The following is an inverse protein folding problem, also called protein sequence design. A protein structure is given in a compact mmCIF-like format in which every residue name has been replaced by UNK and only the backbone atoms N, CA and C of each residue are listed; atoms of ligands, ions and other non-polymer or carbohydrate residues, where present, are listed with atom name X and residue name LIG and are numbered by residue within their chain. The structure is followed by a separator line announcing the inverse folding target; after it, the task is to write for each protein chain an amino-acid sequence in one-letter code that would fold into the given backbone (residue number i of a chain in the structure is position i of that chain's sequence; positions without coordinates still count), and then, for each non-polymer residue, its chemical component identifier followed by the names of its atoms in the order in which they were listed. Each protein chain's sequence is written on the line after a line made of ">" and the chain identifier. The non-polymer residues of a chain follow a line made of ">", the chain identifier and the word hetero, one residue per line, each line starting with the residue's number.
data_IF_277850883807
#
_entry.id   IF_277850883807
#
_cell.length_a   1.000
_cell.length_b   1.000
_cell.length_c   1.000
_cell.angle_alpha   90.00
_cell.angle_beta   90.00
_cell.angle_gamma   90.00
#
_symmetry.space_group_name_H-M   'P 1'
#
loop_
_entity.id
_entity.type
_entity.pdbx_description
1 polymer ?
#
# COMPACT_ATOMS: atom_id res chain seq x y z
N UNK A 1 -39.68 11.69 -16.54
CA UNK A 1 -39.29 10.37 -16.27
C UNK A 1 -37.42 10.51 -16.16
N UNK A 2 -37.22 9.71 -15.39
CA UNK A 2 -35.80 9.51 -15.49
C UNK A 2 -35.27 8.62 -16.07
N UNK A 3 -34.29 8.94 -16.69
CA UNK A 3 -33.91 7.57 -18.12
C UNK A 3 -33.44 6.55 -17.64
N UNK A 4 -33.14 5.06 -18.13
CA UNK A 4 -32.43 4.08 -17.71
C UNK A 4 -31.26 4.37 -17.08
N UNK A 5 -30.15 5.32 -17.90
CA UNK A 5 -29.40 5.33 -17.64
C UNK A 5 -28.90 6.49 -16.12
N UNK A 6 -29.80 7.21 -16.26
CA UNK A 6 -29.53 8.22 -14.74
C UNK A 6 -30.14 6.74 -13.39
N UNK A 7 -30.98 6.31 -13.80
CA UNK A 7 -31.25 5.23 -12.66
C UNK A 7 -29.85 4.21 -12.75
N UNK A 8 -29.64 3.46 -13.28
CA UNK A 8 -28.29 3.25 -13.25
C UNK A 8 -26.82 3.90 -12.46
N UNK A 9 -26.97 4.97 -13.10
CA UNK A 9 -26.11 6.13 -12.22
C UNK A 9 -26.34 6.54 -10.91
N UNK A 10 -27.56 6.61 -10.64
CA UNK A 10 -27.97 6.78 -9.32
C UNK A 10 -27.70 5.40 -8.41
N UNK A 11 -28.00 4.48 -8.80
CA UNK A 11 -27.88 3.30 -7.84
C UNK A 11 -26.54 3.03 -7.88
N UNK A 12 -25.86 2.94 -8.84
CA UNK A 12 -24.04 3.07 -8.25
C UNK A 12 -23.68 4.04 -7.41
N UNK A 13 -23.84 5.12 -7.75
CA UNK A 13 -23.48 6.54 -7.00
C UNK A 13 -23.76 6.08 -5.41
N UNK A 14 -24.99 5.44 -5.52
CA UNK A 14 -25.68 4.72 -4.15
C UNK A 14 -24.74 4.00 -3.24
N UNK A 15 -24.15 3.25 -3.96
CA UNK A 15 -23.63 1.78 -3.88
C UNK A 15 -21.96 2.41 -3.27
N UNK A 16 -21.41 3.52 -3.57
CA UNK A 16 -20.29 3.64 -3.95
C UNK A 16 -20.40 4.62 -2.59
N UNK A 17 -21.16 5.74 -2.36
CA UNK A 17 -21.66 6.30 -1.05
C UNK A 17 -21.35 5.28 0.28
N UNK A 18 -22.46 4.37 0.25
CA UNK A 18 -22.58 3.12 0.86
C UNK A 18 -21.07 2.62 1.37
N UNK A 19 -20.46 1.93 -0.02
CA UNK A 19 -19.75 1.15 0.72
C UNK A 19 -18.22 2.19 1.19
N UNK A 20 -18.21 3.29 0.93
CA UNK A 20 -17.36 4.44 1.46
C UNK A 20 -17.46 4.72 2.82
N UNK A 21 -18.55 4.77 3.04
CA UNK A 21 -19.05 4.83 4.68
C UNK A 21 -18.80 3.98 5.50
N UNK A 22 -18.78 2.66 4.92
CA UNK A 22 -18.41 1.87 5.94
C UNK A 22 -17.06 0.93 5.90
N UNK A 23 -16.43 1.86 4.35
CA UNK A 23 -15.02 1.34 4.45
C UNK A 23 -14.32 2.66 5.82
N UNK A 24 -14.70 3.82 5.67
CA UNK A 24 -14.26 4.95 6.90
C UNK A 24 -15.11 4.42 8.11
N UNK A 25 -15.77 4.00 8.42
CA UNK A 25 -16.10 3.34 10.04
C UNK A 25 -15.18 1.93 10.00
N UNK A 26 -15.35 1.42 9.62
CA UNK A 26 -13.81 0.14 9.73
C UNK A 26 -12.84 0.76 9.71
N UNK A 27 -12.28 2.08 9.19
CA UNK A 27 -11.09 2.35 9.45
C UNK A 27 -10.90 3.47 11.24
N UNK A 28 -12.26 4.30 10.74
CA UNK A 28 -12.23 4.85 12.10
C UNK A 28 -11.85 4.14 13.44
N UNK A 29 -13.25 3.02 13.66
CA UNK A 29 -12.72 2.18 14.59
C UNK A 29 -11.71 1.20 15.04
N UNK A 30 -10.93 1.40 13.93
CA UNK A 30 -9.75 0.73 13.83
C UNK A 30 -10.02 -0.79 14.24
N UNK A 31 -10.74 -1.66 13.32
CA UNK A 31 -11.61 -2.97 13.98
C UNK A 31 -10.43 -4.10 14.08
N UNK A 32 -9.88 -4.31 13.15
CA UNK A 32 -8.21 -5.02 13.22
C UNK A 32 -7.24 -4.56 14.09
N UNK A 33 -7.23 -5.36 15.00
CA UNK A 33 -5.99 -5.14 16.16
C UNK A 33 -4.69 -6.21 16.62
N UNK A 34 -4.47 -6.87 15.58
CA UNK A 34 -3.17 -8.01 16.30
C UNK A 34 -2.39 -7.47 16.60
N UNK A 35 -1.78 -6.54 16.13
CA UNK A 35 -0.65 -5.93 16.02
C UNK A 35 -0.73 -4.45 16.77
N UNK A 36 -1.33 -3.85 17.59
CA UNK A 36 -1.98 -2.88 18.04
C UNK A 36 -0.58 -2.89 19.30
N UNK A 37 0.20 -1.53 19.06
CA UNK A 37 1.32 -1.16 19.66
C UNK A 37 2.67 -2.29 19.67
N UNK A 38 2.40 -2.71 18.76
CA UNK A 38 3.66 -3.61 18.57
C UNK A 38 4.81 -2.50 17.87
N UNK A 39 6.13 -2.22 18.47
CA UNK A 39 6.95 -1.78 17.54
C UNK A 39 7.84 -1.23 16.86
N UNK A 40 7.46 -2.63 15.73
CA UNK A 40 7.69 -2.95 14.44
C UNK A 40 6.62 -2.75 13.30
N UNK A 41 5.36 -2.65 13.67
CA UNK A 41 4.50 -3.00 13.39
C UNK A 41 3.32 -1.38 12.89
N UNK A 42 2.62 -1.09 11.77
CA UNK A 42 2.13 -0.24 12.08
C UNK A 42 0.94 -0.30 10.78
N UNK A 43 -0.41 0.34 11.19
CA UNK A 43 -1.44 0.29 10.55
C UNK A 43 -1.47 1.56 9.50
N UNK A 44 -1.50 1.32 7.93
CA UNK A 44 -1.43 2.68 7.16
C UNK A 44 -2.41 3.66 7.02
N UNK A 45 -2.49 4.77 7.23
CA UNK A 45 -3.43 6.11 7.06
C UNK A 45 -4.54 6.26 7.57
N UNK A 46 -4.96 5.59 8.98
CA UNK A 46 -5.74 5.23 9.77
C UNK A 46 -7.21 7.05 9.53
N UNK A 47 -6.73 7.41 9.50
CA UNK A 47 -7.20 8.55 9.69
C UNK A 47 -7.68 9.80 8.20
N UNK A 48 -6.45 9.85 7.32
CA UNK A 48 -6.48 9.90 6.08
C UNK A 48 -7.42 9.02 5.26
N UNK A 49 -7.48 8.04 5.45
CA UNK A 49 -8.22 7.13 4.54
C UNK A 49 -9.90 7.59 5.02
N UNK A 50 -10.38 7.48 6.18
CA UNK A 50 -11.55 7.90 6.97
C UNK A 50 -12.18 9.39 6.53
N UNK A 51 -11.47 10.36 6.18
CA UNK A 51 -11.74 11.70 6.39
C UNK A 51 -11.93 11.28 4.32
N UNK A 52 -10.87 10.86 3.44
CA UNK A 52 -11.28 10.77 2.11
C UNK A 52 -12.65 10.41 1.86
N UNK A 53 -12.97 8.79 2.41
CA UNK A 53 -14.21 8.29 2.00
C UNK A 53 -15.52 8.58 2.42
N UNK A 54 -15.23 9.57 3.76
CA UNK A 54 -16.22 10.64 4.33
C UNK A 54 -16.60 11.34 3.19
N UNK A 55 -15.99 11.81 2.39
CA UNK A 55 -15.97 13.21 1.37
C UNK A 55 -16.38 12.75 0.17
N UNK A 56 -17.60 10.93 0.11
CA UNK A 56 -17.91 10.09 -0.79
C UNK A 56 -19.44 11.59 -0.46
N UNK A 57 -19.85 11.72 0.52
CA UNK A 57 -21.52 12.28 0.86
C UNK A 57 -21.44 13.54 0.13
N UNK A 58 -20.22 14.02 -0.23
CA UNK A 58 -20.13 15.23 -1.46
C UNK A 58 -21.12 15.09 -2.85
N UNK A 59 -21.19 13.50 -2.96
CA UNK A 59 -22.12 13.29 -4.00
C UNK A 59 -23.52 13.17 -3.67
N UNK A 60 -23.99 13.56 -2.56
CA UNK A 60 -25.43 13.13 -2.45
C UNK A 60 -26.54 14.25 -2.70
N UNK A 61 -26.29 15.18 -3.50
CA UNK A 61 -26.85 15.87 -4.38
C UNK A 61 -27.36 15.44 -6.04
N UNK A 62 -26.01 14.34 -6.54
CA UNK A 62 -26.11 13.57 -7.38
C UNK A 62 -27.41 12.79 -7.55
N UNK A 63 -27.83 11.83 -6.17
CA UNK A 63 -28.98 11.24 -6.15
C UNK A 63 -30.39 11.84 -5.79
N UNK A 64 -29.98 12.95 -5.42
CA UNK A 64 -31.64 14.10 -5.05
C UNK A 64 -31.80 15.12 -6.63
N UNK A 65 -31.14 15.23 -7.49
CA UNK A 65 -31.40 15.99 -8.75
C UNK A 65 -30.14 15.75 -9.63
N UNK A 66 -30.12 14.46 -10.01
CA UNK A 66 -29.28 13.74 -10.67
C UNK A 66 -29.30 14.42 -12.61
N UNK A 67 -30.20 14.84 -12.90
CA UNK A 67 -30.65 15.47 -14.11
C UNK A 67 -30.24 17.08 -14.82
N UNK A 68 -29.62 17.66 -13.50
CA UNK A 68 -28.61 18.55 -13.44
C UNK A 68 -27.23 18.90 -13.59
N UNK A 69 -27.18 19.93 -14.60
CA UNK A 69 -26.13 19.63 -15.17
C UNK A 69 -24.78 20.04 -13.75
N UNK A 70 -25.14 20.41 -13.18
CA UNK A 70 -24.18 20.96 -11.76
C UNK A 70 -23.73 20.20 -11.26
N UNK A 71 -24.95 18.55 -10.78
CA UNK A 71 -24.56 17.36 -10.30
C UNK A 71 -23.72 17.20 -10.99
N UNK A 72 -23.84 16.90 -12.64
CA UNK A 72 -22.82 16.07 -13.28
C UNK A 72 -21.38 16.51 -13.37
N UNK A 73 -21.07 18.18 -13.24
CA UNK A 73 -20.28 18.75 -13.20
C UNK A 73 -19.28 18.05 -11.94
N UNK A 74 -20.28 18.02 -10.30
CA UNK A 74 -19.96 17.03 -9.39
C UNK A 74 -19.49 16.01 -9.44
N UNK A 75 -19.71 15.01 -9.76
CA UNK A 75 -19.79 13.70 -10.06
C UNK A 75 -18.30 13.78 -11.17
N UNK A 76 -18.57 14.55 -12.04
CA UNK A 76 -16.89 14.67 -12.55
C UNK A 76 -15.71 15.74 -11.72
N UNK A 77 -16.05 15.93 -10.92
CA UNK A 77 -15.19 16.97 -10.25
C UNK A 77 -14.39 15.95 -9.08
N UNK A 78 -15.57 15.45 -8.48
CA UNK A 78 -15.04 13.86 -7.26
C UNK A 78 -14.46 12.67 -8.04
N UNK A 79 -14.81 12.00 -9.45
CA UNK A 79 -14.25 11.02 -9.57
C UNK A 79 -13.11 11.31 -10.52
N UNK A 80 -12.71 12.69 -10.98
CA UNK A 80 -11.20 12.52 -11.73
C UNK A 80 -10.10 13.40 -10.82
N UNK A 81 -10.46 15.10 -10.63
CA UNK A 81 -9.44 15.58 -9.66
C UNK A 81 -9.33 15.59 -7.93
N UNK A 82 -10.24 14.88 -7.66
CA UNK A 82 -10.60 14.55 -6.25
C UNK A 82 -10.12 13.13 -5.70
N UNK A 83 -10.67 12.18 -6.60
CA UNK A 83 -9.95 10.72 -6.31
C UNK A 83 -8.52 10.45 -7.20
N UNK A 84 -7.91 11.49 -7.76
CA UNK A 84 -6.81 11.40 -8.32
C UNK A 84 -5.16 11.96 -7.01
N UNK A 85 -6.18 13.29 -6.52
CA UNK A 85 -5.38 13.42 -4.96
C UNK A 85 -5.88 12.91 -3.99
N UNK A 86 -6.73 12.31 -3.55
CA UNK A 86 -7.24 10.89 -2.60
C UNK A 86 -6.26 10.10 -2.41
N UNK A 87 -5.97 9.49 -3.71
CA UNK A 87 -5.05 8.48 -4.27
C UNK A 87 -3.53 8.83 -4.25
N UNK A 88 -2.80 10.15 -4.46
CA UNK A 88 -1.71 10.92 -3.75
C UNK A 88 -1.97 10.61 -2.22
N UNK A 89 -2.78 11.40 -1.35
CA UNK A 89 -2.70 11.16 -0.17
C UNK A 89 -2.47 9.84 0.33
N UNK A 90 -3.12 8.74 -0.15
CA UNK A 90 -3.65 7.20 0.60
C UNK A 90 -1.80 6.67 -0.02
N UNK A 91 -1.12 7.25 -1.01
CA UNK A 91 0.51 6.79 -0.96
C UNK A 91 1.25 7.34 0.04
N UNK A 92 0.88 8.56 -0.04
CA UNK A 92 2.06 9.64 1.28
C UNK A 92 2.06 8.72 2.49
N UNK A 93 -0.10 8.89 3.22
CA UNK A 93 -0.18 8.35 4.17
C UNK A 93 0.56 6.95 4.29
N UNK A 94 0.64 5.76 3.58
CA UNK A 94 1.19 4.68 3.69
C UNK A 94 2.46 4.42 3.33
N UNK A 95 3.11 5.31 2.57
CA UNK A 95 4.68 5.34 2.44
C UNK A 95 5.23 6.53 3.61
N UNK A 96 4.57 7.51 4.43
CA UNK A 96 5.13 8.55 4.79
C UNK A 96 6.21 8.54 5.58
N UNK A 97 6.28 7.14 6.54
CA UNK A 97 7.58 7.10 7.47
C UNK A 97 8.39 7.14 6.48
N UNK A 98 9.18 7.11 5.21
CA UNK A 98 9.96 6.70 4.19
C UNK A 98 9.89 8.15 3.44
N UNK A 99 9.08 8.65 3.04
CA UNK A 99 8.70 9.51 2.21
C UNK A 99 8.99 10.81 3.42
N UNK A 100 9.84 11.66 2.99
CA UNK A 100 10.07 12.74 4.16
C UNK A 100 8.63 13.98 3.31
N UNK A 101 7.98 13.43 4.35
CA UNK A 101 6.27 14.19 4.18
C UNK A 101 6.49 15.68 4.80
N UNK A 102 7.61 15.91 5.85
CA UNK A 102 7.36 17.55 5.69
C UNK A 102 7.60 18.10 4.74
N UNK A 103 8.31 17.44 3.65
CA UNK A 103 8.85 18.37 2.55
C UNK A 103 7.32 18.51 1.47
N UNK A 104 6.60 17.93 1.46
CA UNK A 104 5.41 17.04 0.57
C UNK A 104 4.25 17.86 1.25
N UNK A 105 4.27 18.06 2.76
CA UNK A 105 2.78 18.33 3.22
C UNK A 105 2.37 19.76 2.79
N UNK A 106 2.78 20.53 2.12
CA UNK A 106 2.43 21.74 1.18
C UNK A 106 1.88 21.99 0.46
N UNK A 107 2.35 21.70 -0.55
CA UNK A 107 2.50 20.78 -1.63
C UNK A 107 0.91 20.25 -1.40
N UNK A 108 0.76 19.30 -1.00
CA UNK A 108 -0.29 18.30 -1.20
C UNK A 108 -1.44 19.03 0.07
N UNK A 109 -1.18 19.74 0.49
CA UNK A 109 -2.18 20.32 1.29
C UNK A 109 -2.98 21.49 0.19
N UNK A 110 -1.93 22.27 -0.94
CA UNK A 110 -2.68 23.43 -1.50
C UNK A 110 -3.23 22.83 -2.93
N UNK A 111 -3.04 21.56 -3.26
CA UNK A 111 -3.25 20.72 -4.06
C UNK A 111 -4.91 20.02 -3.41
N UNK A 112 -4.78 19.73 -2.30
CA UNK A 112 -6.32 19.27 -1.68
C UNK A 112 -7.23 20.49 -1.44
N UNK A 113 -6.58 21.94 -1.30
CA UNK A 113 -7.72 23.06 -1.25
C UNK A 113 -8.19 23.34 -3.15
N UNK A 114 -7.24 22.87 -4.20
CA UNK A 114 -7.73 23.11 -5.54
C UNK A 114 -8.96 22.21 -6.16
N UNK A 115 -8.75 20.73 -5.25
CA UNK A 115 -9.54 20.03 -5.29
C UNK A 115 -11.13 20.22 -4.73
N UNK A 116 -10.91 20.04 -3.55
CA UNK A 116 -12.35 21.24 -2.97
C UNK A 116 -12.45 21.79 -3.61
N UNK A 117 -11.98 23.45 -4.31
CA UNK A 117 -12.61 24.04 -5.10
C UNK A 117 -13.35 24.12 -6.30
N UNK A 118 -12.80 22.99 -6.80
CA UNK A 118 -13.32 22.00 -8.49
C UNK A 118 -14.58 21.28 -7.73
N UNK A 119 -14.72 20.84 -6.50
CA UNK A 119 -16.38 20.60 -6.35
C UNK A 119 -17.27 21.30 -5.78
N UNK A 120 -17.03 22.78 -5.56
CA UNK A 120 -17.91 23.63 -5.50
C UNK A 120 -18.16 24.61 -6.82
N UNK A 121 -17.02 24.55 -7.79
CA UNK A 121 -17.21 25.64 -8.58
C UNK A 121 -18.04 24.62 -9.19
N UNK A 122 -18.31 23.30 -9.63
CA UNK A 122 -19.24 22.64 -10.37
C UNK A 122 -20.73 23.46 -9.98
N UNK A 123 -21.44 23.20 -8.93
CA UNK A 123 -22.49 23.79 -8.38
C UNK A 123 -22.99 24.64 -8.30
N UNK A 124 -21.96 25.68 -8.11
CA UNK A 124 -21.96 27.49 -8.13
C UNK A 124 -22.26 28.26 -9.50
N UNK A 125 -21.29 27.25 -10.35
CA UNK A 125 -21.64 27.48 -11.87
C UNK A 125 -22.15 27.02 -12.48
N UNK A 126 -22.84 26.12 -12.32
CA UNK A 126 -24.89 25.96 -12.12
C UNK A 126 -25.73 26.51 -11.83
N UNK A 127 -25.53 27.69 -10.46
CA UNK A 127 -26.47 28.67 -10.19
C UNK A 127 -25.62 29.80 -10.79
N UNK A 128 -24.88 30.32 -11.26
CA UNK A 128 -25.02 31.57 -11.83
C UNK A 128 -25.13 30.95 -13.48
N UNK A 129 -26.51 31.36 -13.41
CA UNK A 129 -26.99 31.32 -15.31
C UNK A 129 -26.81 32.52 -15.70
N UNK A 130 -25.35 32.92 -16.10
CA UNK A 130 -25.41 34.33 -16.63
C UNK A 130 -25.43 34.03 -18.04
N UNK A 131 -25.83 34.87 -19.28
CA UNK A 131 -26.40 34.67 -20.98
C UNK A 131 -24.82 34.49 -21.51
N UNK A 132 -23.72 35.05 -20.41
CA UNK A 132 -22.36 35.91 -21.32
C UNK A 132 -21.84 34.14 -21.48
N UNK A 133 -21.73 33.28 -20.66
CA UNK A 133 -20.22 31.98 -20.90
C UNK A 133 -21.30 30.85 -20.80
N UNK A 134 -20.62 29.77 -21.51
CA UNK A 134 -20.89 28.46 -21.12
C UNK A 134 -20.11 27.88 -20.16
N UNK A 135 -20.76 28.31 -19.06
CA UNK A 135 -20.57 27.89 -17.88
C UNK A 135 -19.83 26.09 -17.51
N UNK A 136 -20.53 25.20 -18.42
CA UNK A 136 -20.37 24.35 -18.42
C UNK A 136 -19.41 23.47 -18.97
N UNK A 137 -19.05 24.36 -19.82
CA UNK A 137 -17.65 24.01 -21.04
C UNK A 137 -16.65 24.23 -20.20
N UNK A 138 -16.58 25.70 -19.63
CA UNK A 138 -15.84 26.23 -18.35
C UNK A 138 -15.30 25.44 -17.05
N UNK A 139 -16.73 24.80 -16.89
CA UNK A 139 -16.41 24.10 -15.72
C UNK A 139 -15.80 22.68 -15.93
N UNK A 140 -16.00 22.16 -16.98
CA UNK A 140 -15.33 20.72 -17.97
C UNK A 140 -14.15 21.03 -18.03
N UNK A 141 -13.48 22.21 -18.22
CA UNK A 141 -12.03 22.55 -18.77
C UNK A 141 -11.56 22.51 -17.74
N UNK A 142 -12.08 23.07 -16.69
CA UNK A 142 -11.30 23.51 -15.22
C UNK A 142 -11.06 21.96 -14.87
N UNK A 143 -12.51 21.20 -14.80
CA UNK A 143 -11.90 19.79 -14.11
C UNK A 143 -10.84 19.02 -14.85
N UNK A 144 -10.58 19.37 -16.15
CA UNK A 144 -9.56 18.28 -17.03
C UNK A 144 -8.28 19.06 -16.51
N UNK A 145 -8.40 19.95 -16.54
CA UNK A 145 -6.75 20.41 -15.99
C UNK A 145 -6.55 20.53 -14.83
N UNK A 146 -7.19 20.30 -13.86
CA UNK A 146 -6.63 20.40 -12.50
C UNK A 146 -7.00 18.28 -12.36
N UNK A 147 -7.19 17.76 -13.29
CA UNK A 147 -7.14 16.10 -13.51
C UNK A 147 -5.94 16.14 -13.74
N UNK A 148 -5.38 16.94 -15.13
CA UNK A 148 -4.11 16.64 -15.52
C UNK A 148 -2.87 16.59 -14.26
N UNK A 149 -3.40 18.14 -13.48
CA UNK A 149 -2.48 18.46 -12.59
C UNK A 149 -1.99 17.93 -11.49
N UNK A 150 -3.60 16.63 -11.11
CA UNK A 150 -3.49 15.95 -9.93
C UNK A 150 -3.18 13.96 -10.70
N UNK A 151 -2.95 14.10 -11.91
CA UNK A 151 -2.41 13.32 -12.37
C UNK A 151 -1.01 12.92 -12.51
N UNK A 152 -0.26 14.31 -12.46
CA UNK A 152 1.24 14.11 -12.44
C UNK A 152 1.66 14.28 -11.23
N UNK A 153 0.83 14.87 -9.99
CA UNK A 153 1.05 15.03 -8.54
C UNK A 153 1.15 13.03 -8.00
N UNK A 154 -0.09 12.29 -8.66
CA UNK A 154 -0.12 11.18 -8.22
C UNK A 154 1.51 10.11 -8.67
N UNK A 155 1.72 10.42 -10.15
CA UNK A 155 2.73 9.89 -11.05
C UNK A 155 4.37 9.66 -10.36
N UNK A 156 3.91 11.25 -9.66
CA UNK A 156 5.59 11.84 -8.74
C UNK A 156 5.51 10.45 -7.81
N UNK A 157 4.33 10.85 -6.94
CA UNK A 157 3.70 9.77 -5.88
C UNK A 157 4.28 8.29 -6.23
N UNK A 158 3.77 8.46 -6.87
CA UNK A 158 4.28 6.35 -7.80
C UNK A 158 5.78 6.61 -7.79
N UNK A 159 6.21 7.40 -8.47
CA UNK A 159 7.51 7.22 -8.88
C UNK A 159 8.54 7.01 -7.75
N UNK A 160 8.08 8.14 -6.84
CA UNK A 160 9.11 8.10 -5.46
C UNK A 160 8.84 6.83 -4.82
N UNK A 161 7.99 6.01 -4.60
CA UNK A 161 7.29 4.65 -4.23
C UNK A 161 8.40 4.04 -4.68
N UNK A 162 8.10 3.88 -6.14
CA UNK A 162 8.83 2.89 -6.55
C UNK A 162 10.76 2.86 -6.50
N UNK A 163 10.94 3.97 -6.47
CA UNK A 163 12.26 4.46 -6.35
C UNK A 163 13.15 3.72 -5.14
N UNK A 164 11.90 3.80 -3.92
CA UNK A 164 12.07 2.98 -2.63
C UNK A 164 12.18 1.93 -2.72
N UNK A 165 10.91 1.35 -3.31
CA UNK A 165 11.00 -0.09 -3.42
C UNK A 165 12.85 -0.89 -4.14
N UNK A 166 13.38 -0.12 -5.09
CA UNK A 166 14.49 -0.72 -5.26
C UNK A 166 15.49 -0.69 -4.82
N UNK A 167 15.56 0.07 -3.38
CA UNK A 167 16.13 0.38 -2.43
C UNK A 167 16.45 -0.43 -1.57
N UNK A 168 15.16 -1.43 -1.34
CA UNK A 168 14.85 -2.57 -0.10
C UNK A 168 15.71 -3.36 -0.73
N UNK A 169 16.80 -4.18 0.20
CA UNK A 169 16.82 -5.41 0.03
C UNK A 169 16.12 -6.81 0.38
N UNK A 170 15.53 -7.42 -0.28
CA UNK A 170 14.45 -8.65 0.12
C UNK A 170 14.97 -9.78 1.43
N UNK A 171 16.88 -9.73 0.84
CA UNK A 171 17.54 -10.37 1.68
C UNK A 171 17.51 -10.33 3.03
N UNK A 172 16.45 -8.81 3.62
CA UNK A 172 16.81 -8.41 5.06
C UNK A 172 15.57 -9.20 5.83
N UNK A 173 14.83 -9.68 4.85
CA UNK A 173 13.75 -10.45 5.66
C UNK A 173 13.63 -12.23 5.49
N UNK A 174 13.16 -12.96 6.52
CA UNK A 174 12.80 -14.15 6.23
C UNK A 174 11.74 -15.38 5.95
N UNK A 175 10.54 -13.81 5.48
CA UNK A 175 9.16 -14.47 5.22
C UNK A 175 8.78 -13.32 3.62
N UNK A 176 8.28 -13.64 2.90
CA UNK A 176 7.88 -12.90 1.84
C UNK A 176 6.80 -12.17 2.24
N UNK A 177 5.66 -12.50 3.34
CA UNK A 177 4.86 -11.61 3.63
C UNK A 177 5.14 -10.14 4.16
N UNK A 178 6.47 -10.51 5.29
CA UNK A 178 7.40 -9.24 5.35
C UNK A 178 7.34 -8.44 4.59
N UNK A 179 7.66 -8.21 3.27
CA UNK A 179 8.05 -7.35 2.21
C UNK A 179 7.58 -6.40 2.31
N UNK A 180 8.06 -5.24 3.01
CA UNK A 180 7.04 -3.99 2.26
C UNK A 180 7.06 -3.35 1.13
N UNK A 181 7.40 -4.38 -0.04
CA UNK A 181 8.30 -4.06 -1.39
C UNK A 181 6.37 -4.87 -2.01
N UNK A 182 6.13 -5.67 -1.62
CA UNK A 182 4.89 -6.35 -2.13
C UNK A 182 3.54 -5.46 -2.22
N UNK A 183 3.46 -4.89 -0.72
CA UNK A 183 2.68 -3.83 -0.13
C UNK A 183 2.40 -2.91 -1.69
N UNK A 184 4.09 -1.90 -1.38
CA UNK A 184 4.38 -0.98 -2.58
C UNK A 184 3.89 -1.29 -3.46
N UNK A 185 4.28 -2.42 -4.54
CA UNK A 185 3.71 -3.07 -5.71
C UNK A 185 2.39 -2.81 -6.12
N UNK A 186 1.60 -3.64 -4.84
CA UNK A 186 0.36 -3.94 -5.19
C UNK A 186 -0.26 -2.54 -5.30
N UNK A 187 -0.37 -1.54 -4.15
CA UNK A 187 -0.55 -0.03 -4.51
C UNK A 187 -0.58 0.52 -5.24
N UNK A 188 0.87 0.65 -6.01
CA UNK A 188 1.11 0.76 -7.35
C UNK A 188 0.13 0.52 -8.46
N UNK A 189 -0.12 -0.64 -8.12
CA UNK A 189 -0.56 -1.15 -9.60
C UNK A 189 -2.12 -0.78 -9.55
N UNK A 190 -2.48 -0.91 -8.12
CA UNK A 190 -4.14 -0.50 -7.96
C UNK A 190 -4.10 1.40 -8.64
N UNK A 191 -2.74 2.04 -8.12
CA UNK A 191 -3.11 3.36 -8.50
C UNK A 191 -3.24 3.57 -10.06
N UNK A 192 -2.28 2.98 -10.66
CA UNK A 192 -2.00 3.18 -12.03
C UNK A 192 -3.51 2.48 -12.46
N UNK A 193 -3.88 1.37 -12.31
CA UNK A 193 -5.39 0.64 -13.38
C UNK A 193 -6.22 1.88 -12.81
N UNK A 194 -6.60 2.63 -11.45
CA UNK A 194 -7.25 3.58 -11.01
C UNK A 194 -7.17 5.24 -12.10
N UNK A 195 -6.28 5.41 -12.11
CA UNK A 195 -5.75 6.22 -13.05
C UNK A 195 -6.55 6.25 -14.29
N UNK A 196 -6.02 5.18 -14.95
CA UNK A 196 -6.69 4.75 -16.42
C UNK A 196 -8.25 4.52 -16.46
N UNK A 197 -8.63 4.14 -15.07
CA UNK A 197 -10.54 3.97 -14.91
C UNK A 197 -11.09 5.45 -15.23
N UNK A 198 -10.62 6.38 -14.22
CA UNK A 198 -11.10 8.02 -13.84
C UNK A 198 -11.11 8.75 -15.12
N UNK A 199 -9.72 8.68 -15.77
CA UNK A 199 -9.69 9.68 -17.25
C UNK A 199 -10.75 8.49 -18.47
N UNK A 200 -10.79 7.03 -18.32
CA UNK A 200 -11.43 6.72 -19.47
C UNK A 200 -12.86 7.16 -19.07
N UNK A 201 -13.14 7.44 -17.51
CA UNK A 201 -14.85 7.97 -17.10
C UNK A 201 -15.38 9.54 -17.94
N UNK A 202 -14.23 10.46 -17.35
CA UNK A 202 -13.96 11.56 -17.59
C UNK A 202 -14.09 11.69 -19.24
N UNK A 203 -13.20 11.17 -20.12
CA UNK A 203 -13.18 11.48 -21.82
C UNK A 203 -14.45 10.83 -22.01
N UNK A 204 -15.20 9.79 -21.93
CA UNK A 204 -16.44 9.20 -22.44
C UNK A 204 -17.36 9.78 -22.21
N UNK A 205 -17.43 10.76 -21.41
CA UNK A 205 -18.40 11.36 -20.83
C UNK A 205 -20.06 11.25 -20.77
N UNK A 206 -20.37 9.77 -20.47
CA UNK A 206 -21.06 8.45 -20.76
C UNK A 206 -21.09 8.23 -19.09
N UNK A 207 -22.84 8.65 -18.80
CA UNK A 207 -23.74 8.05 -17.73
C UNK A 207 -23.10 6.42 -17.45
N UNK A 208 -23.32 6.01 -18.31
CA UNK A 208 -23.31 4.68 -17.58
C UNK A 208 -21.63 3.65 -17.49
N UNK A 209 -20.73 5.01 -18.06
CA UNK A 209 -19.56 4.36 -18.46
C UNK A 209 -19.31 4.47 -16.65
N UNK A 210 -19.52 5.85 -16.51
CA UNK A 210 -19.08 6.67 -15.06
C UNK A 210 -19.54 5.83 -13.84
N UNK A 211 -21.14 5.20 -14.20
CA UNK A 211 -21.69 4.08 -13.06
C UNK A 211 -20.67 2.41 -13.26
N UNK A 212 -20.22 2.25 -14.19
CA UNK A 212 -19.47 1.29 -14.21
C UNK A 212 -18.12 1.36 -13.37
N UNK A 213 -17.40 2.59 -14.00
CA UNK A 213 -16.15 3.25 -12.84
C UNK A 213 -16.74 3.20 -11.94
N UNK A 214 -17.31 3.93 -11.40
CA UNK A 214 -18.13 3.84 -9.39
C UNK A 214 -18.04 2.53 -9.39
N UNK A 215 -18.65 1.22 -9.41
CA UNK A 215 -18.80 0.30 -8.71
C UNK A 215 -17.18 -0.44 -9.18
N UNK A 216 -16.71 -0.34 -10.07
CA UNK A 216 -14.73 -1.08 -10.43
C UNK A 216 -14.30 -0.51 -9.19
N UNK A 217 -14.27 0.74 -8.67
CA UNK A 217 -13.39 1.37 -7.70
C UNK A 217 -14.12 1.13 -6.51
N UNK A 218 -15.17 1.05 -6.76
CA UNK A 218 -16.09 0.67 -4.88
C UNK A 218 -15.31 -1.00 -4.84
N UNK A 219 -15.00 -1.87 -5.26
CA UNK A 219 -14.33 -3.01 -5.37
C UNK A 219 -12.86 -2.82 -5.35
N UNK A 220 -12.09 -1.84 -5.86
CA UNK A 220 -10.78 -1.78 -5.76
C UNK A 220 -10.39 -0.85 -4.61
N UNK A 221 -11.44 -0.38 -3.46
CA UNK A 221 -11.63 0.59 -2.28
C UNK A 221 -11.60 -1.00 -1.45
N UNK A 222 -12.21 -1.51 -1.47
CA UNK A 222 -12.39 -2.98 -0.60
C UNK A 222 -11.27 -3.99 -0.46
N UNK A 223 -10.53 -3.91 -1.96
CA UNK A 223 -9.17 -4.80 -2.19
C UNK A 223 -8.20 -3.51 -1.34
N UNK A 224 -8.32 -2.53 -1.60
CA UNK A 224 -7.54 -1.48 -0.71
C UNK A 224 -7.35 -1.92 0.86
N UNK A 225 -9.02 -1.54 1.26
CA UNK A 225 -9.00 -1.73 2.48
C UNK A 225 -8.62 -2.92 3.15
N UNK A 226 -8.90 -4.16 2.32
CA UNK A 226 -8.40 -5.39 3.10
C UNK A 226 -6.86 -5.46 3.49
N UNK A 227 -6.56 -4.96 2.27
CA UNK A 227 -4.37 -4.51 2.26
C UNK A 227 -4.37 -3.71 3.48
N UNK A 228 -4.85 -2.76 3.72
CA UNK A 228 -4.73 -1.52 4.83
C UNK A 228 -4.85 -2.23 6.43
N UNK A 229 -5.77 -3.06 6.23
CA UNK A 229 -6.52 -3.98 7.52
C UNK A 229 -4.65 -4.84 8.12
N UNK A 230 -4.11 -5.25 7.17
CA UNK A 230 -3.04 -6.07 7.60
C UNK A 230 -1.92 -5.24 8.09
N UNK A 231 -1.07 -5.33 9.48
CA UNK A 231 0.04 -4.47 9.92
C UNK A 231 1.11 -4.32 8.97
N UNK A 232 1.43 -2.92 8.73
CA UNK A 232 2.24 -3.42 7.63
C UNK A 232 3.81 -3.07 8.67
N UNK A 233 5.21 -4.03 8.48
CA UNK A 233 6.37 -3.71 9.21
C UNK A 233 6.55 -2.29 8.70
N UNK A 234 7.33 -1.43 9.79
CA UNK A 234 8.27 -0.47 9.58
C UNK A 234 9.41 -1.09 9.19
N UNK A 235 10.00 -0.46 7.77
CA UNK A 235 10.86 -0.03 7.32
C UNK A 235 12.28 0.06 8.29
N UNK A 236 13.76 -0.34 8.12
CA UNK A 236 14.71 0.14 8.96
C UNK A 236 14.89 1.65 8.86
N UNK A 237 15.25 1.89 10.11
CA UNK A 237 15.24 3.69 10.53
C UNK A 237 16.08 4.33 8.89
N UNK A 238 16.48 5.38 8.92
CA UNK A 238 16.82 6.29 7.66
C UNK A 238 18.45 5.83 8.18
N UNK A 239 18.63 5.85 9.40
CA UNK A 239 20.20 5.48 9.92
C UNK A 239 20.73 4.55 9.38
N UNK A 240 20.37 3.44 9.36
CA UNK A 240 20.98 2.00 8.51
C UNK A 240 20.60 2.15 6.88
N UNK A 241 19.84 3.14 6.53
CA UNK A 241 20.25 3.36 4.65
C UNK A 241 21.78 4.30 4.89
N UNK A 242 22.17 4.64 5.71
CA UNK A 242 23.71 5.34 5.93
C UNK A 242 24.47 4.74 6.10
N UNK A 243 24.42 3.29 6.71
CA UNK A 243 25.00 2.55 7.51
C UNK A 243 25.47 1.14 5.74
N UNK A 244 24.23 1.46 5.12
CA UNK A 244 24.49 0.39 3.71
C UNK A 244 25.59 1.05 2.81
N UNK A 245 25.67 1.98 2.77
CA UNK A 245 26.70 2.72 1.74
C UNK A 245 28.03 2.69 2.33
N UNK A 246 27.89 2.30 3.50
CA UNK A 246 29.23 2.77 4.77
C UNK A 246 29.78 0.80 4.35
N UNK A 247 28.36 -0.28 4.82
CA UNK A 247 28.68 -2.01 4.27
C UNK A 247 29.45 -2.25 3.21
N UNK A 248 29.29 -1.55 2.28
CA UNK A 248 29.85 -1.75 0.93
C UNK A 248 31.58 -1.46 0.87
N UNK A 249 31.42 -0.42 1.64
CA UNK A 249 32.92 -0.02 1.56
C UNK A 249 33.50 -0.98 2.58
N UNK A 250 33.31 -1.66 3.74
CA UNK A 250 33.74 -2.24 4.83
C UNK A 250 33.79 -3.83 4.46
N UNK A 251 33.26 -4.48 3.89
CA UNK A 251 33.23 -5.68 3.54
C UNK A 251 33.97 -6.30 2.98
N UNK A 252 35.05 -5.62 2.87
CA UNK A 252 36.33 -6.10 2.32
C UNK A 252 37.86 -6.07 3.70
N UNK A 253 37.01 -5.75 4.76
CA UNK A 253 38.09 -5.99 6.38
C UNK A 253 37.86 -7.04 7.13
N UNK A 254 37.32 -8.14 6.39
CA UNK A 254 36.88 -8.87 8.07
C UNK A 254 38.44 -9.86 8.01
N UNK A 255 39.10 -10.08 9.23
CA UNK A 255 39.84 -11.26 9.32
C UNK A 255 39.22 -12.26 9.21
N UNK A 256 39.95 -13.61 8.51
CA UNK A 256 39.13 -14.92 8.29
C UNK A 256 38.88 -15.24 9.81
N UNK A 257 39.72 -15.70 11.00
CA UNK A 257 39.22 -15.65 12.12
C UNK A 257 38.07 -14.69 12.66
N UNK A 258 37.62 -13.63 12.61
CA UNK A 258 36.47 -13.22 12.78
C UNK A 258 35.28 -13.46 12.18
N UNK A 259 35.49 -13.57 10.91
CA UNK A 259 34.34 -14.25 9.71
C UNK A 259 33.94 -15.76 10.36
N UNK A 260 35.14 -16.63 10.83
CA UNK A 260 34.86 -17.94 11.13
C UNK A 260 33.44 -17.78 12.55
N UNK A 261 34.04 -16.80 13.52
CA UNK A 261 33.52 -16.34 15.03
C UNK A 261 32.10 -16.14 14.73
N UNK A 262 31.87 -14.79 13.71
CA UNK A 262 30.48 -14.42 13.36
C UNK A 262 29.56 -15.86 12.94
N UNK A 263 30.33 -16.27 11.77
CA UNK A 263 29.37 -17.58 11.34
C UNK A 263 29.27 -19.12 12.28
N UNK A 264 29.80 -19.14 13.46
CA UNK A 264 29.62 -19.71 14.32
C UNK A 264 28.67 -19.23 15.50
N UNK A 265 28.56 -17.98 15.32
CA UNK A 265 27.73 -17.17 16.28
C UNK A 265 26.24 -17.41 15.57
N UNK A 266 26.09 -17.43 14.33
CA UNK A 266 24.66 -17.62 13.16
C UNK A 266 24.22 -18.61 13.51
N UNK A 267 25.33 -19.42 13.06
CA UNK A 267 24.58 -21.46 13.18
C UNK A 267 24.07 -21.68 14.53
N UNK A 268 24.73 -21.00 15.43
CA UNK A 268 24.21 -20.84 17.24
C UNK A 268 22.97 -20.60 17.48
N UNK A 269 22.76 -19.25 16.87
CA UNK A 269 21.48 -18.13 17.02
C UNK A 269 19.92 -19.25 16.18
N UNK A 270 20.76 -19.25 14.87
CA UNK A 270 19.56 -19.42 13.90
C UNK A 270 19.42 -21.17 14.47
N UNK A 271 20.43 -21.88 14.33
CA UNK A 271 20.28 -23.55 14.32
C UNK A 271 19.37 -24.56 15.10
N UNK A 272 20.62 -23.81 16.45
CA UNK A 272 20.42 -24.41 18.01
C UNK A 272 19.77 -23.42 19.12
N UNK A 273 19.63 -22.35 18.75
CA UNK A 273 18.34 -21.77 19.27
C UNK A 273 17.09 -21.63 18.62
N UNK A 274 17.18 -22.22 17.46
CA UNK A 274 15.53 -22.23 16.56
C UNK A 274 15.04 -21.40 16.22
N UNK A 275 16.17 -20.34 16.12
CA UNK A 275 15.39 -18.58 15.62
C UNK A 275 14.86 -18.56 14.18
N UNK A 276 15.02 -19.59 13.78
CA UNK A 276 14.58 -19.70 12.29
C UNK A 276 13.03 -19.84 12.40
N UNK A 277 12.71 -20.35 13.74
CA UNK A 277 11.08 -20.46 14.06
C UNK A 277 10.45 -19.29 14.22
N UNK A 278 10.83 -18.32 14.30
CA UNK A 278 10.32 -17.05 14.96
C UNK A 278 9.83 -16.48 13.39
N UNK A 279 8.57 -16.53 12.48
CA UNK A 279 8.47 -15.85 11.45
C UNK A 279 8.50 -14.36 10.99
N UNK A 280 8.71 -13.71 11.79
CA UNK A 280 9.45 -11.97 11.74
C UNK A 280 11.20 -11.78 11.89
N UNK A 281 11.84 -13.21 12.20
CA UNK A 281 13.02 -13.32 12.42
C UNK A 281 13.87 -12.29 10.99
N UNK A 282 14.72 -11.52 11.51
CA UNK A 282 15.66 -10.25 10.64
C UNK A 282 16.89 -10.59 10.70
N UNK A 283 17.60 -9.97 9.62
CA UNK A 283 19.34 -10.03 9.95
C UNK A 283 19.76 -8.82 11.22
N UNK A 284 18.84 -7.78 11.36
CA UNK A 284 18.94 -7.17 12.56
C UNK A 284 18.98 -7.75 13.94
N UNK A 285 17.57 -9.01 13.95
CA UNK A 285 17.31 -9.47 15.25
C UNK A 285 18.55 -10.51 15.15
N UNK A 286 19.06 -11.28 14.48
CA UNK A 286 20.10 -12.34 14.36
C UNK A 286 21.42 -11.34 15.00
N UNK A 287 22.17 -10.22 14.17
CA UNK A 287 22.89 -9.45 14.82
C UNK A 287 22.58 -8.82 16.63
N UNK A 288 21.66 -8.58 16.78
CA UNK A 288 21.26 -8.52 17.92
C UNK A 288 21.65 -9.68 19.02
N UNK A 289 21.23 -10.73 18.64
CA UNK A 289 21.33 -11.77 19.36
C UNK A 289 22.85 -12.48 19.30
N UNK A 290 23.49 -12.06 18.37
CA UNK A 290 24.78 -12.65 17.93
C UNK A 290 26.20 -11.64 18.47
N UNK A 291 24.85 -10.40 19.00
CA UNK A 291 26.22 -9.27 19.52
C UNK A 291 27.06 -8.93 18.46
N UNK A 292 26.79 -9.04 17.27
CA UNK A 292 28.24 -8.56 16.16
C UNK A 292 27.05 -7.20 15.66
N UNK A 293 27.89 -6.63 14.50
CA UNK A 293 27.48 -5.38 13.51
C UNK A 293 26.83 -5.96 12.52
N UNK A 294 25.83 -5.62 12.46
CA UNK A 294 24.39 -6.10 11.12
C UNK A 294 25.52 -6.16 10.18
N UNK A 295 25.95 -5.10 9.81
CA UNK A 295 26.64 -4.95 8.66
C UNK A 295 27.25 -6.38 8.43
N UNK A 296 28.45 -6.55 9.48
CA UNK A 296 29.07 -8.03 9.11
C UNK A 296 28.37 -9.52 9.32
N UNK A 297 27.05 -9.57 10.27
CA UNK A 297 26.54 -10.61 10.10
C UNK A 297 25.58 -10.86 8.61
N UNK A 298 25.13 -9.71 7.74
CA UNK A 298 24.63 -9.47 6.52
C UNK A 298 25.82 -9.73 5.31
N UNK A 299 26.97 -9.55 6.00
CA UNK A 299 28.20 -9.94 4.46
C UNK A 299 28.26 -11.57 5.30
N UNK A 300 28.38 -12.28 5.59
CA UNK A 300 28.49 -13.58 6.13
C UNK A 300 27.40 -14.32 5.63
N UNK A 301 26.41 -13.92 6.10
CA UNK A 301 25.04 -14.55 5.01
C UNK A 301 25.20 -14.78 3.69
N UNK A 302 26.03 -13.82 3.57
CA UNK A 302 25.94 -13.71 1.59
C UNK A 302 26.92 -14.42 1.20
N UNK A 303 28.22 -14.56 1.96
CA UNK A 303 29.11 -15.18 1.50
C UNK A 303 29.42 -16.63 2.06
N UNK A 304 28.84 -17.21 3.08
CA UNK A 304 29.18 -18.27 3.83
C UNK A 304 27.49 -19.05 3.87
N UNK A 305 26.09 -18.74 3.66
CA UNK A 305 25.02 -19.38 4.23
C UNK A 305 24.37 -18.85 2.49
N UNK A 306 24.85 -18.45 1.58
CA UNK A 306 23.80 -18.39 0.25
C UNK A 306 22.79 -17.18 0.31
N UNK A 307 22.53 -16.52 1.55
CA UNK A 307 22.16 -15.35 1.78
C UNK A 307 20.88 -15.81 2.94
N UNK A 308 20.24 -14.91 3.99
CA UNK A 308 19.86 -14.60 4.87
C UNK A 308 18.58 -15.30 4.49
N UNK A 309 17.66 -14.99 3.12
CA UNK A 309 16.12 -15.83 3.40
C UNK A 309 15.78 -16.91 2.66
N UNK A 310 17.23 -17.33 2.18
CA UNK A 310 17.57 -19.23 1.71
C UNK A 310 18.31 -19.77 2.86
N UNK A 311 18.92 -19.78 3.87
CA UNK A 311 19.78 -20.37 4.80
C UNK A 311 18.41 -20.29 5.55
N UNK A 312 17.54 -19.38 6.54
CA UNK A 312 16.51 -19.46 7.18
C UNK A 312 15.66 -19.99 6.72
N UNK A 313 14.90 -19.81 5.36
CA UNK A 313 13.77 -20.66 4.64
C UNK A 313 13.89 -22.00 4.74
N UNK A 314 15.73 -22.75 4.00
CA UNK A 314 15.64 -24.27 3.80
C UNK A 314 15.45 -24.68 5.79
N UNK A 315 15.81 -24.20 6.32
CA UNK A 315 15.80 -24.43 7.63
C UNK A 315 14.46 -24.87 8.13
N UNK A 316 13.33 -23.87 7.84
CA UNK A 316 12.50 -23.93 8.04
C UNK A 316 10.89 -24.83 7.22
N UNK A 317 12.17 -25.60 5.69
CA UNK A 317 11.53 -26.18 4.94
C UNK A 317 11.68 -27.63 5.78
N UNK A 318 13.32 -27.82 5.92
CA UNK A 318 13.38 -29.15 6.73
C UNK A 318 12.63 -29.39 8.25
N UNK A 319 12.47 -28.45 8.77
CA UNK A 319 11.97 -28.44 10.12
C UNK A 319 10.05 -28.89 9.57
N UNK A 320 9.66 -28.38 8.41
CA UNK A 320 8.08 -28.53 7.86
C UNK A 320 8.52 -29.75 8.01
N UNK A 321 9.47 -30.50 7.14
CA UNK A 321 8.92 -32.07 6.70
C UNK A 321 9.19 -33.10 8.12
N UNK A 322 9.92 -32.75 8.97
CA UNK A 322 10.29 -33.75 10.12
C UNK A 322 8.76 -33.56 10.70
N UNK A 323 8.39 -32.14 10.84
CA UNK A 323 7.32 -31.74 11.71
C UNK A 323 6.00 -32.44 10.90
N UNK A 324 6.15 -32.50 9.75
CA UNK A 324 5.14 -33.22 8.96
C UNK A 324 4.71 -34.79 9.27
N UNK A 325 6.65 -35.40 9.26
CA UNK A 325 6.61 -36.94 9.68
C UNK A 325 5.94 -37.21 11.09
N UNK A 326 6.15 -36.56 11.73
CA UNK A 326 5.79 -36.34 13.41
C UNK A 326 4.71 -36.32 13.34
N UNK A 327 3.54 -35.60 12.61
CA UNK A 327 2.00 -35.17 12.91
C UNK A 327 1.02 -35.39 11.49
N UNK A 328 0.84 -36.68 10.92
CA UNK A 328 0.45 -37.36 9.86
C UNK A 328 -0.70 -36.47 9.55
N UNK A 329 -1.59 -35.89 10.67
CA UNK A 329 -2.52 -35.49 10.65
C UNK A 329 -2.76 -34.14 10.63
N UNK A 330 -1.88 -33.52 10.62
CA UNK A 330 -1.72 -32.08 10.57
C UNK A 330 -1.88 -31.50 9.92
N UNK A 331 -2.94 -30.09 9.44
CA UNK A 331 -3.30 -29.27 8.31
C UNK A 331 -2.21 -28.61 7.65
N UNK A 332 -1.98 -28.45 6.59
CA UNK A 332 -1.03 -26.88 5.70
C UNK A 332 -0.42 -25.94 7.08
N UNK A 333 -2.04 -25.55 7.43
CA UNK A 333 -2.09 -24.36 8.48
C UNK A 333 -1.12 -24.76 9.36
N UNK A 334 -1.34 -25.83 10.24
CA UNK A 334 -0.46 -25.89 11.50
C UNK A 334 0.85 -26.60 10.87
N UNK A 335 0.97 -27.09 9.84
CA UNK A 335 2.81 -27.30 9.65
C UNK A 335 3.44 -26.15 9.29
N UNK A 336 2.40 -24.79 8.23
CA UNK A 336 3.57 -23.72 8.28
C UNK A 336 3.37 -22.92 9.64
N UNK A 337 3.04 -22.61 10.34
CA UNK A 337 2.86 -21.83 11.61
C UNK A 337 3.67 -22.65 12.35
N UNK A 338 4.09 -23.91 12.77
CA UNK A 338 4.97 -24.34 13.39
C UNK A 338 6.24 -24.64 13.04
N UNK A 339 6.38 -24.38 11.58
CA UNK A 339 7.56 -24.15 10.96
C UNK A 339 8.28 -23.08 10.93
N UNK A 340 7.04 -21.58 11.50
CA UNK A 340 8.38 -20.66 11.80
C UNK A 340 7.60 -19.29 10.20
N UNK A 341 6.49 -19.94 9.57
CA UNK A 341 5.75 -19.17 8.18
C UNK A 341 4.83 -18.80 8.87
N UNK A 342 4.83 -17.41 8.36
CA UNK A 342 3.82 -16.38 8.44
C UNK A 342 2.22 -17.23 8.23
N UNK A 343 2.48 -17.65 6.95
CA UNK A 343 1.15 -18.16 6.24
C UNK A 343 1.33 -19.38 5.75
N UNK A 344 0.23 -20.25 5.45
CA UNK A 344 -0.03 -21.00 4.07
C UNK A 344 0.78 -20.57 2.79
N UNK A 345 -0.03 -19.60 2.49
CA UNK A 345 0.52 -18.75 0.79
C UNK A 345 2.18 -18.87 1.20
N UNK A 346 3.19 -18.27 2.36
CA UNK A 346 3.83 -18.15 3.09
C UNK A 346 5.46 -19.61 2.35
N UNK A 347 5.05 -19.92 3.58
CA UNK A 347 4.95 -21.62 3.07
C UNK A 347 5.05 -22.23 1.43
N UNK A 348 4.10 -22.42 0.63
CA UNK A 348 3.87 -22.81 -0.61
C UNK A 348 4.68 -21.86 -1.34
N UNK A 349 5.06 -20.75 -1.39
CA UNK A 349 5.73 -19.58 -2.22
C UNK A 349 7.41 -19.88 -1.80
N UNK A 350 7.60 -20.03 -0.40
CA UNK A 350 9.21 -20.42 -0.63
C UNK A 350 9.54 -21.99 -0.98
N UNK A 351 8.47 -23.03 -0.74
CA UNK A 351 8.50 -24.31 -1.78
C UNK A 351 9.12 -24.15 -2.73
N UNK A 352 7.96 -23.28 -3.79
CA UNK A 352 7.82 -23.45 -5.28
C UNK A 352 9.26 -22.89 -5.33
N UNK A 353 9.60 -21.67 -4.75
CA UNK A 353 11.14 -20.77 -5.20
C UNK A 353 12.18 -21.80 -5.07
N UNK A 354 12.73 -22.56 -3.81
CA UNK A 354 13.43 -23.56 -2.98
C UNK A 354 13.48 -24.82 -4.04
N UNK A 355 12.45 -25.19 -4.60
CA UNK A 355 11.73 -26.63 -5.18
C UNK A 355 12.21 -26.68 -6.56
N UNK A 356 12.54 -25.40 -7.58
CA UNK A 356 12.99 -25.11 -8.68
C UNK A 356 14.30 -25.07 -8.71
#
# INVERSE_FOLDING_TARGET
>A
MYTTSTYFQGIATAMYIMGALVIAAIRWFHMCRPYDRHPLYYYPGRKATTIIYLMSLTLIPSLIIPEKEGTWLLLKAYFLPVNLYYLTILLFSYFGGIMHWRTWRRPTLILGATALLALIAGPLASLLKGKMFNVVLLGNIIILVLGVVMTVTCIIAIRVVLRWTRQFDVEEYSNPEDFPVNFAKKMVRIAMATIVLLWTAALLNNRNVMAVVELILMGASVQMLVSALHPQRKGAPEEEALDKSAAKVYSYKISPEKAKSIAAAIRKEVEQEQAFLDPHLTIQDVATRCGFNRTYVAGIFKTEFGGFFHYVNALRLRYADEYRAAHPTASIGEIAEASGFGSRQSYYSVKEEMGS
#
